data_IF_357818404680
#
_entry.id   IF_357818404680
#
_cell.length_a   1.000
_cell.length_b   1.000
_cell.length_c   1.000
_cell.angle_alpha   90.00
_cell.angle_beta   90.00
_cell.angle_gamma   90.00
#
_symmetry.space_group_name_H-M   'P 1'
#
loop_
_entity.id
_entity.type
_entity.pdbx_description
1 polymer ?
#
# COMPACT_ATOMS: atom_id res chain seq x y z
N UNK A 1 -38.33 88.55 -11.37
CA UNK A 1 -37.28 90.11 -11.12
C UNK A 1 -36.07 89.39 -10.82
N UNK A 2 -35.11 89.69 -12.17
CA UNK A 2 -33.48 89.09 -12.26
C UNK A 2 -32.88 88.31 -11.41
N UNK A 3 -32.63 87.10 -11.95
CA UNK A 3 -31.15 86.69 -11.63
C UNK A 3 -30.28 86.50 -10.28
N UNK A 4 -30.35 84.93 -10.15
CA UNK A 4 -28.38 85.16 -9.87
C UNK A 4 -28.18 83.33 -10.39
N UNK A 5 -27.44 83.68 -11.16
CA UNK A 5 -26.73 82.12 -11.47
C UNK A 5 -25.53 81.99 -10.39
N UNK A 6 -25.67 80.79 -10.67
CA UNK A 6 -24.29 79.98 -9.43
C UNK A 6 -23.39 78.75 -9.96
N UNK A 7 -22.13 78.97 -10.85
CA UNK A 7 -22.00 78.17 -11.07
C UNK A 7 -20.55 77.29 -9.78
N UNK A 8 -20.72 75.74 -9.60
CA UNK A 8 -19.76 74.67 -8.83
C UNK A 8 -20.54 73.74 -9.42
N UNK A 9 -19.96 72.59 -9.74
CA UNK A 9 -18.71 72.76 -10.26
C UNK A 9 -18.54 70.93 -10.42
N UNK A 10 -17.96 70.01 -11.47
CA UNK A 10 -18.32 68.94 -12.56
C UNK A 10 -17.57 67.86 -11.30
N UNK A 11 -18.25 67.14 -10.95
CA UNK A 11 -17.29 65.61 -10.81
C UNK A 11 -17.93 64.36 -11.55
N UNK A 12 -17.25 64.59 -12.85
CA UNK A 12 -17.20 63.23 -13.69
C UNK A 12 -16.91 61.82 -13.15
N UNK A 13 -17.47 61.41 -12.39
CA UNK A 13 -17.29 59.71 -11.73
C UNK A 13 -16.67 59.12 -13.38
N UNK A 14 -15.70 58.85 -13.26
CA UNK A 14 -14.48 58.06 -14.38
C UNK A 14 -14.70 57.16 -13.69
N UNK A 15 -15.72 56.15 -14.58
CA UNK A 15 -15.80 54.71 -14.63
C UNK A 15 -14.69 53.68 -14.89
N UNK A 16 -13.76 53.70 -14.21
CA UNK A 16 -12.54 53.21 -14.97
C UNK A 16 -12.98 51.36 -15.20
N UNK A 17 -13.58 50.83 -15.91
CA UNK A 17 -13.91 49.52 -16.51
C UNK A 17 -12.23 48.86 -16.61
N UNK A 18 -11.67 48.79 -15.51
CA UNK A 18 -10.62 47.44 -15.82
C UNK A 18 -11.42 46.31 -16.14
N UNK A 19 -10.16 45.17 -16.80
CA UNK A 19 -11.29 44.34 -17.52
C UNK A 19 -10.91 42.55 -16.71
N UNK A 20 -12.10 42.24 -16.91
CA UNK A 20 -12.04 40.70 -16.88
C UNK A 20 -11.04 40.14 -15.60
N UNK A 21 -12.18 40.24 -13.94
CA UNK A 21 -12.07 38.81 -13.51
C UNK A 21 -12.47 38.05 -14.02
N UNK A 22 -11.99 37.18 -14.79
CA UNK A 22 -12.67 35.73 -15.16
C UNK A 22 -12.86 34.79 -13.54
N UNK A 23 -13.90 34.54 -13.54
CA UNK A 23 -14.16 33.75 -12.43
C UNK A 23 -13.12 32.56 -12.17
N UNK A 24 -12.62 32.57 -11.13
CA UNK A 24 -11.60 31.43 -10.49
C UNK A 24 -12.77 30.38 -10.14
N UNK A 25 -12.74 29.45 -10.94
CA UNK A 25 -13.80 28.70 -10.87
C UNK A 25 -12.76 27.71 -10.00
N UNK A 26 -13.24 28.04 -8.50
CA UNK A 26 -12.80 26.98 -7.35
C UNK A 26 -12.73 25.06 -7.72
N UNK A 27 -11.61 24.60 -7.49
CA UNK A 27 -11.28 23.30 -7.87
C UNK A 27 -11.92 22.77 -6.36
N UNK A 28 -11.78 21.17 -6.78
CA UNK A 28 -11.57 20.36 -5.65
C UNK A 28 -10.65 19.98 -5.64
N UNK A 29 -10.50 19.66 -4.21
CA UNK A 29 -9.17 19.68 -3.61
C UNK A 29 -8.44 18.43 -3.90
N UNK A 30 -6.98 18.00 -3.91
CA UNK A 30 -6.64 17.06 -4.66
C UNK A 30 -6.77 16.99 -6.21
N UNK A 31 -7.25 17.68 -6.69
CA UNK A 31 -7.57 17.42 -8.18
C UNK A 31 -6.28 18.18 -8.61
N UNK A 32 -6.03 17.53 -10.41
CA UNK A 32 -4.63 18.03 -10.69
C UNK A 32 -5.33 18.95 -11.94
N UNK A 33 -4.98 20.09 -12.57
CA UNK A 33 -4.68 20.43 -13.81
C UNK A 33 -3.85 20.37 -14.87
N UNK A 34 -3.44 19.60 -15.68
CA UNK A 34 -2.77 19.80 -16.62
C UNK A 34 -2.42 20.65 -17.81
N UNK A 35 -1.62 21.47 -17.78
CA UNK A 35 -1.72 22.72 -18.59
C UNK A 35 -1.30 22.60 -20.68
N UNK A 36 -0.32 21.47 -20.46
CA UNK A 36 0.18 22.02 -21.48
C UNK A 36 0.82 20.66 -21.87
N UNK A 37 0.48 19.35 -20.99
CA UNK A 37 1.44 17.98 -20.94
C UNK A 37 2.53 18.18 -20.31
N UNK A 38 3.17 19.07 -19.95
CA UNK A 38 4.45 19.41 -19.24
C UNK A 38 4.84 19.64 -17.53
N UNK A 39 3.19 20.82 -17.64
CA UNK A 39 3.08 21.36 -16.37
C UNK A 39 1.73 21.50 -16.23
N UNK A 40 1.52 21.41 -14.56
CA UNK A 40 0.65 21.29 -13.86
C UNK A 40 0.27 21.94 -12.68
N UNK A 41 -1.06 22.32 -12.39
CA UNK A 41 -1.44 22.75 -10.81
C UNK A 41 -1.92 21.54 -9.72
N UNK A 42 -1.91 21.66 -8.74
CA UNK A 42 -2.63 21.00 -7.87
C UNK A 42 -3.69 21.72 -7.17
N UNK A 43 -4.67 21.35 -6.91
CA UNK A 43 -6.15 22.14 -5.83
C UNK A 43 -5.48 21.84 -4.67
N UNK A 44 -5.46 22.55 -3.96
CA UNK A 44 -4.92 22.42 -2.17
C UNK A 44 -6.16 23.21 -1.40
N UNK A 45 -6.41 22.96 -0.58
CA UNK A 45 -7.24 23.05 0.34
C UNK A 45 -8.00 24.89 0.26
N UNK A 46 -8.96 25.03 0.35
CA UNK A 46 -9.77 26.03 0.17
C UNK A 46 -9.95 26.13 -1.50
N UNK A 47 -10.02 25.37 -2.11
CA UNK A 47 -10.14 25.50 -3.62
C UNK A 47 -9.58 26.16 -4.66
N UNK A 48 -8.44 25.92 -4.52
CA UNK A 48 -7.02 27.71 -5.21
C UNK A 48 -6.30 26.62 -6.26
N UNK A 49 -6.11 26.79 -6.67
CA UNK A 49 -4.68 26.33 -7.88
C UNK A 49 -3.58 26.34 -7.02
N UNK A 50 -2.63 25.61 -7.01
CA UNK A 50 -1.24 25.71 -7.22
C UNK A 50 -0.44 27.11 -7.95
N UNK A 51 0.60 27.19 -7.63
CA UNK A 51 1.65 27.98 -8.33
C UNK A 51 1.74 26.52 -9.95
N UNK A 52 2.02 27.01 -10.52
CA UNK A 52 2.48 26.04 -11.81
C UNK A 52 3.55 25.17 -11.67
N UNK A 53 4.03 23.98 -11.47
CA UNK A 53 4.85 22.97 -12.10
C UNK A 53 5.34 22.38 -13.16
N UNK A 54 6.57 21.58 -13.37
CA UNK A 54 7.05 21.00 -14.36
C UNK A 54 6.72 19.86 -13.72
N UNK A 55 6.25 18.61 -15.08
CA UNK A 55 6.10 17.12 -14.63
C UNK A 55 7.57 16.64 -14.91
N UNK A 56 7.55 15.57 -14.20
CA UNK A 56 8.81 14.90 -14.15
C UNK A 56 10.00 14.79 -15.25
N UNK A 57 10.97 15.04 -15.78
CA UNK A 57 11.80 14.85 -17.00
C UNK A 57 11.53 13.23 -18.09
N UNK A 58 10.85 13.30 -19.13
CA UNK A 58 10.54 11.84 -19.62
C UNK A 58 9.09 11.75 -19.51
N UNK A 59 8.26 12.72 -18.85
CA UNK A 59 6.89 12.37 -18.28
C UNK A 59 5.92 13.03 -19.41
N UNK A 60 4.65 12.92 -19.40
CA UNK A 60 3.40 13.69 -19.72
C UNK A 60 2.48 13.59 -19.10
N UNK A 61 1.16 14.86 -18.69
CA UNK A 61 0.31 14.56 -17.98
C UNK A 61 -1.00 14.47 -19.24
N UNK A 62 -2.02 14.33 -19.03
CA UNK A 62 -2.59 14.11 -19.99
C UNK A 62 -3.68 15.63 -19.74
N UNK A 63 -3.66 16.50 -20.61
CA UNK A 63 -4.31 17.65 -20.56
C UNK A 63 -6.04 17.91 -19.81
N UNK A 64 -5.66 18.94 -18.95
CA UNK A 64 -7.27 19.16 -18.38
C UNK A 64 -7.14 18.70 -16.87
N UNK A 65 -8.40 18.66 -16.47
CA UNK A 65 -8.62 18.31 -15.02
C UNK A 65 -8.89 16.94 -14.64
N UNK A 66 -7.87 16.45 -13.87
CA UNK A 66 -7.99 14.66 -13.24
C UNK A 66 -8.06 14.97 -12.09
N UNK A 67 -8.00 13.82 -11.14
CA UNK A 67 -7.74 13.15 -9.79
C UNK A 67 -6.49 12.41 -10.22
N UNK A 68 -6.02 11.69 -11.34
CA UNK A 68 -5.24 11.18 -11.67
C UNK A 68 -4.82 11.88 -12.99
N UNK A 69 -3.70 12.76 -13.14
CA UNK A 69 -3.27 13.10 -14.57
C UNK A 69 -2.50 12.23 -15.30
N UNK A 70 -2.00 11.02 -14.72
CA UNK A 70 -0.36 10.45 -15.03
C UNK A 70 -1.30 9.11 -16.26
N UNK A 71 -2.60 9.04 -16.53
CA UNK A 71 -2.85 8.22 -17.12
C UNK A 71 -2.09 7.86 -18.70
N UNK A 72 -1.09 7.03 -18.66
CA UNK A 72 -0.14 6.32 -19.47
C UNK A 72 0.03 6.34 -20.41
N UNK A 73 1.32 7.14 -21.10
CA UNK A 73 2.00 6.74 -22.14
C UNK A 73 3.58 6.51 -21.25
N UNK A 74 3.70 5.00 -21.85
CA UNK A 74 5.04 4.42 -21.60
C UNK A 74 6.39 5.46 -22.13
N UNK A 75 7.16 5.44 -21.56
CA UNK A 75 8.48 5.69 -22.32
C UNK A 75 8.61 4.09 -23.60
N UNK A 76 8.33 4.52 -24.42
CA UNK A 76 8.57 3.54 -25.90
C UNK A 76 10.34 3.35 -25.87
N UNK A 77 10.76 2.73 -25.71
CA UNK A 77 11.81 2.26 -25.57
C UNK A 77 12.71 2.94 -27.51
N UNK A 78 13.63 3.19 -26.77
CA UNK A 78 14.05 3.79 -28.46
C UNK A 78 15.48 2.41 -28.77
N UNK A 79 14.56 1.96 -29.33
CA UNK A 79 15.29 0.91 -30.29
C UNK A 79 16.29 1.64 -31.45
N UNK A 80 17.85 1.88 -31.21
CA UNK A 80 18.77 2.35 -31.94
C UNK A 80 18.95 1.96 -33.57
N UNK A 81 17.71 1.98 -34.25
CA UNK A 81 18.33 1.33 -35.57
C UNK A 81 19.93 0.77 -35.95
N UNK A 82 20.14 -0.19 -36.01
CA UNK A 82 21.25 -0.64 -36.86
C UNK A 82 21.16 -1.73 -37.70
N UNK A 83 20.62 -0.85 -39.46
CA UNK A 83 21.09 -1.36 -40.29
C UNK A 83 22.06 -1.51 -41.33
N UNK A 84 22.40 -3.00 -41.28
CA UNK A 84 23.35 -3.88 -41.86
C UNK A 84 23.08 -4.99 -42.71
N UNK A 85 22.83 -4.76 -44.21
CA UNK A 85 22.69 -5.93 -44.86
C UNK A 85 23.61 -7.64 -44.93
N UNK A 86 22.87 -8.09 -45.31
CA UNK A 86 23.41 -9.59 -46.08
C UNK A 86 23.72 -9.41 -47.35
N UNK A 87 24.89 -10.13 -48.44
CA UNK A 87 24.40 -11.61 -48.09
C UNK A 87 25.72 -12.38 -48.39
N UNK A 88 25.31 -13.41 -48.95
CA UNK A 88 25.70 -14.66 -49.86
C UNK A 88 27.36 -15.49 -49.23
N UNK A 89 27.14 -16.68 -49.69
CA UNK A 89 28.02 -18.11 -49.18
C UNK A 89 28.29 -18.83 -50.73
N UNK A 90 29.31 -19.53 -50.57
CA UNK A 90 29.53 -21.12 -50.10
C UNK A 90 30.52 -21.53 -50.09
N UNK A 91 30.93 -22.41 -49.55
CA UNK A 91 30.42 -24.23 -50.06
C UNK A 91 31.24 -25.36 -48.90
N UNK A 92 30.73 -26.75 -49.46
CA UNK A 92 30.84 -27.69 -48.85
C UNK A 92 31.75 -28.57 -48.65
N UNK A 93 32.04 -29.62 -47.65
CA UNK A 93 32.58 -30.96 -48.19
C UNK A 93 32.65 -31.27 -46.62
N UNK A 94 32.12 -32.71 -46.13
CA UNK A 94 31.25 -33.72 -46.96
C UNK A 94 31.28 -34.84 -45.57
N UNK A 95 30.52 -35.36 -44.83
CA UNK A 95 30.10 -36.86 -44.51
C UNK A 95 31.18 -37.81 -44.04
N UNK A 96 30.75 -39.33 -43.37
CA UNK A 96 29.86 -39.46 -42.95
C UNK A 96 29.21 -40.47 -41.34
N UNK A 97 28.46 -40.42 -40.76
CA UNK A 97 27.86 -41.16 -40.19
C UNK A 97 27.54 -42.93 -40.33
N UNK A 98 27.33 -43.77 -39.73
CA UNK A 98 25.95 -43.95 -38.57
C UNK A 98 26.78 -44.31 -37.29
N UNK A 99 25.84 -44.95 -36.46
CA UNK A 99 24.42 -45.40 -35.93
C UNK A 99 23.52 -45.00 -35.33
N UNK A 100 22.69 -45.96 -34.95
CA UNK A 100 21.73 -46.03 -33.61
C UNK A 100 21.22 -47.12 -33.09
N UNK A 101 21.08 -47.38 -31.64
CA UNK A 101 20.78 -48.72 -31.02
C UNK A 101 19.53 -48.21 -30.08
N UNK A 102 18.57 -48.79 -29.53
CA UNK A 102 17.48 -49.06 -28.70
C UNK A 102 17.71 -49.54 -27.71
N UNK A 103 16.41 -49.81 -26.96
CA UNK A 103 15.94 -50.49 -25.54
C UNK A 103 16.15 -49.63 -24.21
N UNK A 104 15.02 -49.66 -23.17
CA UNK A 104 13.97 -49.56 -23.36
C UNK A 104 12.90 -48.83 -22.36
N UNK A 105 11.59 -48.88 -22.67
CA UNK A 105 10.83 -48.29 -21.68
C UNK A 105 10.17 -49.50 -20.49
N UNK A 106 9.88 -48.76 -19.20
CA UNK A 106 8.79 -50.15 -18.56
C UNK A 106 8.23 -49.08 -17.84
N UNK A 107 6.96 -49.72 -18.38
CA UNK A 107 5.62 -48.79 -17.38
C UNK A 107 5.13 -49.72 -16.13
N UNK A 108 5.10 -49.55 -15.43
CA UNK A 108 4.16 -50.49 -14.49
C UNK A 108 2.75 -49.54 -14.13
N UNK A 109 1.70 -50.58 -13.76
CA UNK A 109 0.24 -50.04 -14.09
C UNK A 109 -0.45 -50.52 -12.59
N UNK A 110 -0.84 -49.79 -11.66
CA UNK A 110 -2.15 -49.50 -10.72
C UNK A 110 -2.41 -51.02 -9.79
N UNK A 111 -2.75 -50.88 -8.65
CA UNK A 111 -3.50 -51.59 -7.97
C UNK A 111 -4.63 -50.58 -6.93
N UNK A 112 -5.67 -50.71 -6.87
CA UNK A 112 -6.69 -50.20 -5.46
C UNK A 112 -6.65 -50.89 -4.95
N UNK A 113 -6.88 -51.09 -3.59
CA UNK A 113 -7.92 -51.25 -2.28
C UNK A 113 -8.80 -50.62 -1.80
N UNK A 114 -9.98 -50.99 -1.35
CA UNK A 114 -10.73 -50.51 -0.89
C UNK A 114 -11.34 -51.31 0.25
N UNK A 115 -11.18 -51.28 1.82
CA UNK A 115 -11.85 -51.86 2.68
C UNK A 115 -12.28 -51.08 3.59
N UNK A 116 -13.50 -51.20 4.06
CA UNK A 116 -14.40 -50.18 5.28
C UNK A 116 -15.03 -51.46 6.56
N UNK A 117 -14.51 -51.25 7.67
CA UNK A 117 -15.52 -51.78 8.85
C UNK A 117 -15.27 -50.87 9.95
N UNK A 118 -16.75 -50.81 10.26
CA UNK A 118 -16.76 -49.72 11.00
C UNK A 118 -16.78 -50.51 12.78
N UNK A 119 -16.94 -49.85 13.68
CA UNK A 119 -16.80 -50.38 15.10
C UNK A 119 -17.15 -49.07 16.23
N UNK A 120 -18.43 -49.51 16.76
CA UNK A 120 -19.38 -48.08 17.65
C UNK A 120 -19.21 -49.26 18.82
N UNK A 121 -18.87 -48.30 19.70
CA UNK A 121 -19.19 -48.16 21.50
C UNK A 121 -19.34 -46.70 21.83
N UNK A 122 -20.30 -46.65 22.80
CA UNK A 122 -20.66 -45.61 23.45
C UNK A 122 -20.35 -45.62 25.27
N UNK A 123 -20.40 -44.28 25.51
CA UNK A 123 -20.75 -43.68 26.81
C UNK A 123 -19.58 -44.79 27.90
N UNK A 124 -19.55 -43.72 28.94
CA UNK A 124 -19.36 -42.62 29.74
C UNK A 124 -18.44 -42.91 31.01
N UNK A 125 -18.40 -41.77 31.73
CA UNK A 125 -17.94 -40.08 31.98
C UNK A 125 -16.87 -40.80 33.04
N UNK A 126 -16.01 -39.45 32.83
CA UNK A 126 -15.85 -38.92 34.35
C UNK A 126 -15.28 -37.65 34.22
N UNK A 127 -15.91 -36.35 35.10
CA UNK A 127 -15.87 -35.50 34.85
C UNK A 127 -14.65 -34.09 34.89
N UNK A 128 -14.03 -33.42 34.29
CA UNK A 128 -13.51 -31.83 34.63
C UNK A 128 -13.38 -30.87 33.73
N UNK A 129 -13.65 -29.83 33.73
CA UNK A 129 -14.10 -29.00 32.92
C UNK A 129 -13.05 -27.98 31.83
N UNK A 130 -13.31 -27.86 30.93
CA UNK A 130 -13.06 -26.69 29.71
C UNK A 130 -14.09 -25.45 30.32
N UNK A 131 -13.01 -24.33 30.33
CA UNK A 131 -14.08 -23.35 31.06
C UNK A 131 -13.78 -22.65 29.28
N UNK A 132 -15.56 -22.49 28.69
CA UNK A 132 -15.45 -22.39 27.41
C UNK A 132 -15.09 -20.82 27.10
N UNK A 133 -14.07 -20.71 26.10
CA UNK A 133 -14.18 -19.46 24.96
C UNK A 133 -15.45 -18.92 25.02
N UNK A 134 -15.88 -17.62 25.13
CA UNK A 134 -16.89 -17.47 24.30
C UNK A 134 -16.98 -17.01 23.19
N UNK A 135 -17.80 -17.83 22.31
CA UNK A 135 -17.58 -17.51 20.69
C UNK A 135 -18.70 -15.96 20.48
N UNK A 136 -18.38 -14.66 20.20
CA UNK A 136 -19.14 -14.00 19.59
C UNK A 136 -19.37 -14.41 18.65
N UNK A 137 -20.94 -14.71 18.71
CA UNK A 137 -22.19 -15.06 17.40
C UNK A 137 -21.91 -14.26 16.23
N UNK A 138 -22.17 -15.42 15.43
CA UNK A 138 -22.37 -15.34 13.64
C UNK A 138 -23.25 -14.48 13.78
N UNK A 139 -23.30 -13.15 13.29
CA UNK A 139 -24.10 -11.65 13.24
C UNK A 139 -23.46 -10.53 12.92
N UNK A 140 -23.90 -9.33 11.86
CA UNK A 140 -23.38 -8.20 11.23
C UNK A 140 -23.79 -7.62 12.17
N UNK A 141 -23.11 -7.42 12.86
CA UNK A 141 -22.75 -6.30 14.41
C UNK A 141 -21.14 -6.65 14.71
N UNK A 142 -20.05 -5.66 14.11
CA UNK A 142 -18.68 -5.97 14.16
C UNK A 142 -18.79 -5.88 15.55
N UNK A 143 -17.70 -6.59 16.48
CA UNK A 143 -17.37 -5.90 17.65
C UNK A 143 -16.56 -5.42 18.18
N UNK A 144 -17.36 -4.22 19.10
CA UNK A 144 -16.11 -3.39 20.05
C UNK A 144 -15.91 -4.20 20.60
N UNK A 145 -14.26 -4.43 20.84
CA UNK A 145 -13.36 -4.73 22.13
C UNK A 145 -13.78 -3.76 22.93
N UNK A 146 -14.09 -3.53 24.04
CA UNK A 146 -14.06 -2.16 24.82
C UNK A 146 -13.20 -0.97 24.92
N UNK A 147 -12.41 -1.03 23.70
CA UNK A 147 -11.13 -0.21 23.89
C UNK A 147 -10.65 -0.21 22.37
N UNK A 148 -11.44 -0.43 21.52
CA UNK A 148 -11.24 -0.57 20.02
C UNK A 148 -12.76 0.05 18.98
N UNK A 149 -12.89 1.10 18.96
CA UNK A 149 -13.44 1.31 17.63
C UNK A 149 -13.57 0.57 16.49
N UNK A 150 -13.98 -0.74 16.18
CA UNK A 150 -13.79 -1.67 15.21
C UNK A 150 -14.65 -1.49 14.27
N UNK A 151 -14.74 -0.20 13.30
CA UNK A 151 -15.74 -0.44 11.80
C UNK A 151 -15.87 -1.18 10.58
N UNK A 152 -16.25 -1.34 9.89
CA UNK A 152 -16.57 -2.40 8.96
C UNK A 152 -15.44 -1.89 7.97
N UNK A 153 -15.04 -3.01 7.13
CA UNK A 153 -14.58 -3.26 5.72
C UNK A 153 -15.04 -2.05 4.69
N UNK A 154 -16.45 -1.77 4.64
CA UNK A 154 -16.91 -0.85 3.96
C UNK A 154 -17.28 0.23 4.54
N UNK A 155 -16.86 0.87 5.74
CA UNK A 155 -16.32 1.92 6.42
C UNK A 155 -15.14 2.37 6.79
N UNK A 156 -14.34 1.81 5.97
CA UNK A 156 -13.01 2.21 6.16
C UNK A 156 -12.93 2.86 4.70
N UNK A 157 -11.62 4.21 4.92
CA UNK A 157 -11.64 5.04 3.76
C UNK A 157 -11.01 4.38 2.42
N UNK A 158 -11.86 5.02 1.02
CA UNK A 158 -11.16 3.91 -0.13
C UNK A 158 -9.41 3.77 -0.07
N UNK A 159 -9.03 3.57 -1.24
CA UNK A 159 -7.64 3.23 -1.42
C UNK A 159 -7.17 4.70 -1.82
N UNK A 160 -7.73 5.22 -3.05
CA UNK A 160 -7.36 6.54 -2.70
C UNK A 160 -7.29 7.59 -1.67
N UNK A 161 -8.16 7.90 -1.28
CA UNK A 161 -8.25 8.46 0.51
C UNK A 161 -7.33 8.09 1.13
N UNK A 162 -7.09 6.83 1.29
CA UNK A 162 -5.56 6.58 2.52
C UNK A 162 -4.17 6.82 1.40
N UNK A 163 -4.36 7.34 0.10
CA UNK A 163 -3.16 7.54 -0.70
C UNK A 163 -2.76 8.82 -0.38
N UNK A 164 -4.14 9.29 -0.47
CA UNK A 164 -4.11 11.33 0.06
C UNK A 164 -3.96 11.38 1.33
N UNK A 165 -4.45 10.66 2.64
CA UNK A 165 -4.23 11.24 3.85
C UNK A 165 -3.01 10.31 4.48
N UNK A 166 -2.08 9.60 3.55
CA UNK A 166 -0.72 9.37 3.78
C UNK A 166 0.24 10.06 3.23
N UNK A 167 0.40 10.06 1.83
CA UNK A 167 1.53 10.76 1.31
C UNK A 167 2.42 11.90 1.75
N UNK A 168 1.70 12.82 2.54
CA UNK A 168 2.45 13.89 3.50
C UNK A 168 3.54 13.06 4.53
N UNK A 169 2.95 11.93 5.26
CA UNK A 169 3.27 11.33 6.01
C UNK A 169 4.68 10.66 5.21
N UNK A 170 3.70 9.34 5.03
CA UNK A 170 5.48 9.16 3.55
C UNK A 170 6.50 9.94 2.99
N UNK A 171 6.16 10.77 2.40
CA UNK A 171 7.14 11.90 2.38
C UNK A 171 7.89 12.74 3.59
N UNK A 172 7.67 12.57 4.32
CA UNK A 172 8.44 13.56 5.35
C UNK A 172 9.14 13.13 7.14
N UNK A 173 8.31 11.42 6.65
CA UNK A 173 8.72 10.74 8.33
C UNK A 173 10.33 10.31 8.95
N UNK A 174 10.94 10.18 7.58
CA UNK A 174 12.39 9.43 7.54
C UNK A 174 13.45 10.53 8.25
N UNK A 175 13.33 12.16 8.15
CA UNK A 175 14.05 12.67 8.34
C UNK A 175 13.49 13.18 10.24
N UNK A 176 12.08 13.21 10.54
CA UNK A 176 11.83 13.60 12.31
C UNK A 176 11.80 12.40 12.73
N UNK A 177 11.73 10.80 12.91
CA UNK A 177 11.41 10.03 13.39
C UNK A 177 13.29 9.20 13.44
N UNK A 178 14.02 8.50 11.95
CA UNK A 178 14.58 7.94 11.77
C UNK A 178 16.57 8.74 11.64
N UNK A 179 15.87 10.35 11.29
CA UNK A 179 16.91 11.17 10.96
C UNK A 179 17.90 10.85 9.46
N UNK A 180 17.30 10.11 8.65
CA UNK A 180 17.45 9.82 7.16
C UNK A 180 16.56 10.50 6.11
N UNK A 181 17.12 10.50 5.38
CA UNK A 181 16.82 11.04 3.96
C UNK A 181 15.27 10.69 4.03
N UNK A 182 14.00 11.86 3.55
CA UNK A 182 12.94 11.93 2.98
C UNK A 182 12.51 10.58 1.77
N UNK A 183 11.96 9.78 2.08
CA UNK A 183 11.27 9.67 0.62
C UNK A 183 10.98 10.49 -0.26
N UNK A 184 11.55 10.40 -1.59
CA UNK A 184 11.55 11.26 -2.70
C UNK A 184 9.54 10.62 -3.17
N UNK A 185 9.05 11.64 -4.00
CA UNK A 185 7.87 11.74 -4.84
C UNK A 185 7.91 10.22 -5.07
N UNK A 186 8.81 9.70 -5.85
CA UNK A 186 9.07 8.58 -6.76
C UNK A 186 9.00 7.32 -5.28
N UNK A 187 9.80 7.40 -4.55
CA UNK A 187 10.02 6.27 -3.17
C UNK A 187 8.79 5.90 -2.77
N UNK A 188 7.79 7.25 -2.50
CA UNK A 188 6.70 7.03 -2.06
C UNK A 188 5.39 6.61 -2.62
N UNK A 189 5.65 6.62 -4.37
CA UNK A 189 4.93 6.55 -5.37
C UNK A 189 5.36 4.96 -5.26
N UNK A 190 5.96 4.44 -5.21
CA UNK A 190 6.70 2.83 -4.88
C UNK A 190 6.24 1.92 -3.80
N UNK A 191 5.66 2.73 -2.77
CA UNK A 191 5.33 1.84 -1.39
C UNK A 191 4.00 1.89 -2.00
N UNK A 192 3.46 2.66 -2.46
CA UNK A 192 1.63 2.33 -2.81
C UNK A 192 1.47 1.29 -4.46
N UNK A 193 2.50 1.33 -5.08
CA UNK A 193 2.76 0.20 -6.10
C UNK A 193 3.59 -0.81 -5.54
N UNK A 194 3.77 -0.83 -4.49
CA UNK A 194 4.41 -1.92 -3.89
C UNK A 194 3.28 -2.70 -3.19
N UNK A 195 2.66 -2.11 -2.36
CA UNK A 195 1.29 -2.75 -1.87
C UNK A 195 -0.11 -3.09 -2.77
N UNK A 196 -0.38 -1.98 -3.78
CA UNK A 196 -1.07 -2.87 -4.83
C UNK A 196 -0.52 -3.94 -5.60
N UNK A 197 0.91 -4.56 -5.55
CA UNK A 197 1.03 -5.67 -6.43
C UNK A 197 1.59 -6.54 -5.46
N UNK A 198 1.18 -6.13 -3.70
CA UNK A 198 2.33 -7.59 -2.75
C UNK A 198 1.29 -7.67 -2.17
N UNK A 199 0.04 -7.36 -1.74
CA UNK A 199 -1.03 -7.40 -0.34
C UNK A 199 -1.67 -8.80 -0.42
N UNK A 200 -1.44 -9.18 -1.04
CA UNK A 200 -1.84 -10.92 -1.13
C UNK A 200 -3.44 -10.86 -0.99
N UNK A 201 -4.21 -12.02 -0.36
CA UNK A 201 -4.77 -11.93 0.54
C UNK A 201 -5.49 -10.64 1.66
N UNK A 202 -4.82 -10.13 1.58
CA UNK A 202 -4.94 -8.58 2.67
C UNK A 202 -5.39 -7.36 2.23
N UNK A 203 -6.28 -6.89 2.10
CA UNK A 203 -7.09 -5.78 2.03
C UNK A 203 -5.60 -4.45 1.83
N UNK A 204 -5.57 -3.87 0.67
CA UNK A 204 -4.29 -2.99 0.87
C UNK A 204 -4.35 -2.07 1.62
N UNK A 205 -5.74 -1.64 1.36
CA UNK A 205 -5.85 -0.54 3.03
C UNK A 205 -5.04 -0.61 4.38
N UNK A 206 -5.17 -2.11 4.73
CA UNK A 206 -4.96 -2.60 5.92
C UNK A 206 -3.26 -2.58 6.13
N UNK A 207 -2.97 -3.11 4.84
CA UNK A 207 -1.45 -3.27 4.09
C UNK A 207 -1.00 -1.82 4.88
N UNK A 208 -1.13 -0.73 4.30
CA UNK A 208 -0.70 1.01 4.32
C UNK A 208 -1.05 1.22 5.90
N UNK A 209 -1.91 0.92 6.34
CA UNK A 209 -2.34 1.43 8.03
C UNK A 209 -1.11 0.58 8.57
N UNK A 210 -0.69 -0.92 8.06
CA UNK A 210 0.44 -1.94 9.21
C UNK A 210 1.76 -0.74 8.61
N UNK A 211 1.71 -0.18 7.50
CA UNK A 211 3.16 0.75 7.02
C UNK A 211 3.36 1.99 7.48
N UNK A 212 2.16 2.67 7.50
CA UNK A 212 2.21 3.72 8.94
C UNK A 212 2.30 3.19 10.16
N UNK A 213 2.07 1.73 10.74
CA UNK A 213 2.71 1.88 11.65
C UNK A 213 3.70 1.71 12.53
N UNK A 214 4.04 0.76 11.95
CA UNK A 214 5.55 -0.22 11.38
C UNK A 214 6.88 1.09 11.58
N UNK A 215 6.56 1.88 10.45
CA UNK A 215 8.19 2.91 9.83
C UNK A 215 7.21 4.15 9.33
N UNK A 216 6.28 4.74 10.00
CA UNK A 216 5.25 5.93 9.24
C UNK A 216 5.67 5.90 7.46
N UNK A 217 5.85 4.85 7.18
CA UNK A 217 6.12 4.64 5.75
C UNK A 217 7.20 5.00 5.54
N UNK A 218 8.58 5.29 5.91
CA UNK A 218 9.70 5.56 6.07
C UNK A 218 10.30 4.27 5.09
N UNK A 219 10.97 4.37 4.11
CA UNK A 219 11.56 3.31 3.30
C UNK A 219 13.03 3.07 3.57
N UNK A 220 13.68 4.12 4.56
CA UNK A 220 14.87 3.39 5.29
C UNK A 220 14.68 3.53 6.85
N UNK A 221 13.67 3.45 7.20
CA UNK A 221 13.72 2.73 9.06
C UNK A 221 14.46 2.06 9.12
N UNK A 222 15.40 1.84 10.19
CA UNK A 222 16.75 0.96 10.69
C UNK A 222 15.80 -0.63 10.27
N UNK A 223 16.71 -0.91 10.38
CA UNK A 223 16.03 -2.86 10.67
C UNK A 223 16.87 -3.23 12.19
N UNK A 224 16.09 -3.01 12.86
CA UNK A 224 16.25 -3.99 14.62
C UNK A 224 16.99 -5.28 14.40
N UNK A 225 17.27 -5.49 15.48
CA UNK A 225 18.21 -6.92 15.54
C UNK A 225 18.13 -6.87 16.93
N UNK A 226 16.98 -7.81 18.09
CA UNK A 226 16.77 -7.48 19.62
C UNK A 226 17.01 -9.18 19.63
N UNK A 227 17.56 -9.85 19.06
CA UNK A 227 17.63 -11.46 18.51
C UNK A 227 16.25 -12.02 17.49
N UNK A 228 15.27 -11.36 17.48
CA UNK A 228 14.79 -11.80 15.65
C UNK A 228 15.22 -9.99 14.56
N UNK A 229 15.30 -10.32 13.84
CA UNK A 229 15.45 -8.99 12.76
C UNK A 229 14.43 -8.77 11.78
N UNK A 230 14.00 -7.69 12.30
CA UNK A 230 12.95 -6.74 11.92
C UNK A 230 13.78 -5.60 10.99
N UNK A 231 13.45 -5.89 9.43
CA UNK A 231 14.02 -4.82 8.84
C UNK A 231 12.67 -4.10 7.71
N UNK A 232 12.93 -2.68 7.29
CA UNK A 232 11.88 -2.50 6.34
C UNK A 232 10.57 -1.56 6.59
N UNK A 233 9.36 -1.64 5.63
CA UNK A 233 8.71 -1.12 5.74
C UNK A 233 7.40 -1.15 6.80
N UNK A 234 7.67 -2.38 7.35
CA UNK A 234 6.77 -3.36 7.81
C UNK A 234 7.18 -3.98 9.50
N UNK A 235 8.43 -3.98 9.38
CA UNK A 235 9.47 -4.48 10.85
C UNK A 235 9.61 -5.89 10.60
N UNK A 236 8.99 -6.53 9.34
CA UNK A 236 8.70 -8.12 9.41
C UNK A 236 9.74 -9.26 10.13
N UNK A 237 9.05 -9.92 10.50
CA UNK A 237 10.27 -10.98 11.41
C UNK A 237 10.71 -11.56 10.40
N UNK A 238 12.35 -11.73 10.67
CA UNK A 238 13.35 -12.57 9.58
C UNK A 238 13.03 -11.90 8.06
N UNK A 239 12.11 -10.98 7.91
CA UNK A 239 12.85 -10.46 6.66
C UNK A 239 14.11 -10.56 5.45
N UNK A 240 14.29 -10.17 4.23
CA UNK A 240 15.19 -10.30 3.69
C UNK A 240 15.60 -8.95 2.88
N UNK A 241 14.43 -7.78 2.61
CA UNK A 241 14.49 -6.52 2.10
C UNK A 241 14.57 -5.58 3.18
N UNK A 242 15.98 -4.58 3.42
CA UNK A 242 15.83 -3.41 3.55
C UNK A 242 17.18 -2.17 3.01
N UNK A 243 16.52 -1.08 3.18
CA UNK A 243 17.19 -0.29 3.09
C UNK A 243 18.31 0.51 4.00
N UNK A 244 17.75 0.14 4.98
CA UNK A 244 18.96 0.42 6.33
C UNK A 244 18.97 -0.29 7.29
N UNK A 245 20.01 -1.12 6.97
CA UNK A 245 21.19 -1.72 8.01
C UNK A 245 22.62 -1.90 8.33
N UNK A 246 22.47 -2.75 9.49
CA UNK A 246 24.46 -2.11 9.66
C UNK A 246 25.14 -1.62 9.34
N UNK A 247 24.17 -0.05 9.55
CA UNK A 247 25.09 1.30 9.51
C UNK A 247 25.04 1.45 7.60
N UNK A 248 24.97 0.75 6.63
CA UNK A 248 24.10 1.03 5.20
C UNK A 248 23.04 1.60 5.09
N UNK A 249 23.02 2.34 4.87
CA UNK A 249 21.80 3.37 4.24
C UNK A 249 21.69 3.60 2.71
N UNK A 250 20.67 3.09 1.91
CA UNK A 250 20.75 3.31 0.88
C UNK A 250 19.88 4.51 0.38
N UNK A 251 19.99 5.30 -0.61
CA UNK A 251 19.38 6.38 -0.95
C UNK A 251 19.96 6.88 -2.19
N UNK A 252 18.75 7.29 -3.62
CA UNK A 252 17.56 5.95 -3.13
C UNK A 252 17.52 4.69 -2.84
N UNK A 253 16.52 4.36 -2.05
CA UNK A 253 16.35 2.79 -2.01
C UNK A 253 15.95 2.38 -3.48
N UNK A 254 16.44 1.34 -3.45
CA UNK A 254 16.10 0.54 -4.67
C UNK A 254 14.69 0.18 -5.07
N UNK A 255 13.82 0.51 -5.65
CA UNK A 255 12.08 -0.39 -5.63
C UNK A 255 12.23 -1.85 -5.59
N UNK A 256 12.87 -2.35 -5.99
CA UNK A 256 12.97 -4.15 -5.47
C UNK A 256 13.36 -4.39 -4.25
N UNK A 257 13.96 -3.41 -3.25
CA UNK A 257 13.97 -3.57 -1.55
C UNK A 257 12.31 -2.91 -1.42
N UNK A 258 11.93 -1.80 -2.02
CA UNK A 258 10.55 -1.65 -2.00
C UNK A 258 9.64 -2.49 -1.79
N UNK A 259 9.25 -2.76 -3.03
CA UNK A 259 8.57 -4.30 -3.03
C UNK A 259 9.17 -5.19 -2.69
N UNK A 260 9.72 -5.45 -1.63
CA UNK A 260 10.44 -6.99 -1.31
C UNK A 260 9.83 -7.07 -0.02
N UNK A 261 9.76 -5.49 0.63
CA UNK A 261 9.63 -4.67 2.34
C UNK A 261 8.21 -5.36 2.59
N UNK A 262 7.51 -5.09 1.23
CA UNK A 262 6.20 -5.39 1.72
C UNK A 262 5.72 -6.82 1.39
N UNK A 263 6.50 -7.57 0.32
CA UNK A 263 6.31 -9.11 0.03
C UNK A 263 6.37 -9.81 1.29
N UNK A 264 7.38 -9.32 2.02
CA UNK A 264 8.61 -9.92 3.40
C UNK A 264 7.41 -9.90 4.38
N UNK A 265 6.96 -8.89 4.39
CA UNK A 265 5.76 -8.59 5.81
C UNK A 265 4.34 -9.11 5.34
N UNK A 266 4.10 -8.97 4.33
CA UNK A 266 2.63 -9.74 3.75
C UNK A 266 2.52 -11.39 3.75
N UNK A 267 3.51 -11.92 2.84
CA UNK A 267 3.56 -13.09 2.61
C UNK A 267 4.87 -13.95 2.63
N UNK A 268 6.37 -13.30 2.94
CA UNK A 268 7.41 -13.41 3.09
C UNK A 268 7.84 -13.99 4.56
N UNK A 269 8.63 -13.74 5.25
CA UNK A 269 9.71 -13.86 6.60
C UNK A 269 9.19 -14.92 7.47
N UNK A 270 9.04 -15.00 8.83
CA UNK A 270 8.87 -16.13 9.37
C UNK A 270 7.17 -15.96 10.21
N UNK A 271 6.95 -14.79 10.51
CA UNK A 271 5.96 -14.66 11.13
C UNK A 271 5.06 -13.37 10.31
N UNK A 272 4.48 -13.53 9.18
CA UNK A 272 3.83 -12.48 8.19
C UNK A 272 2.45 -12.41 8.62
N UNK A 273 2.04 -11.33 8.00
CA UNK A 273 0.71 -10.87 7.91
C UNK A 273 -0.17 -11.93 7.23
N UNK A 274 0.12 -12.80 6.44
CA UNK A 274 -1.26 -13.85 5.89
C UNK A 274 -1.27 -15.27 7.08
N UNK A 275 0.19 -15.14 7.41
CA UNK A 275 -0.11 -15.93 9.06
C UNK A 275 -1.05 -16.01 10.02
N UNK A 276 -0.87 -14.41 10.45
CA UNK A 276 -1.98 -13.74 11.17
C UNK A 276 -2.95 -13.69 11.51
N UNK A 277 -3.49 -13.47 10.01
CA UNK A 277 -4.99 -13.76 9.39
C UNK A 277 -5.54 -14.81 9.35
N UNK A 278 -4.67 -15.88 8.70
CA UNK A 278 -5.03 -17.37 8.86
C UNK A 278 -5.43 -17.82 10.54
N UNK A 279 -4.46 -17.77 11.39
CA UNK A 279 -4.47 -17.82 13.02
C UNK A 279 -5.75 -17.43 13.44
N UNK A 280 -6.22 -15.75 13.29
CA UNK A 280 -7.18 -15.46 13.59
C UNK A 280 -8.78 -15.86 12.58
N UNK A 281 -8.48 -16.46 11.78
CA UNK A 281 -9.77 -17.54 11.22
C UNK A 281 -9.60 -18.64 12.00
N UNK A 282 -8.69 -19.33 12.12
CA UNK A 282 -8.54 -20.39 12.63
C UNK A 282 -9.19 -20.69 14.17
N UNK A 283 -8.96 -19.29 14.59
CA UNK A 283 -9.72 -18.49 16.10
C UNK A 283 -11.26 -18.63 16.13
N UNK A 284 -12.17 -18.42 14.62
CA UNK A 284 -13.30 -17.66 14.73
C UNK A 284 -13.81 -16.64 14.36
N UNK A 285 -12.54 -15.84 13.91
CA UNK A 285 -12.69 -14.00 14.06
C UNK A 285 -12.94 -14.14 12.43
N UNK A 286 -13.14 -13.29 11.59
CA UNK A 286 -13.89 -12.92 10.09
C UNK A 286 -14.06 -11.41 10.01
N UNK A 287 -14.17 -10.54 9.23
CA UNK A 287 -14.53 -9.30 8.47
C UNK A 287 -13.56 -8.68 10.08
N UNK A 288 -13.72 -7.41 9.63
CA UNK A 288 -12.83 -6.34 10.42
C UNK A 288 -12.01 -6.70 11.84
N UNK A 289 -13.32 -7.64 12.72
CA UNK A 289 -12.27 -8.37 13.41
C UNK A 289 -11.00 -9.27 13.64
N UNK A 290 -11.69 -9.75 12.24
CA UNK A 290 -10.26 -10.76 11.55
C UNK A 290 -8.59 -10.13 11.32
N UNK A 291 -9.17 -8.69 10.94
CA UNK A 291 -8.21 -8.19 10.95
C UNK A 291 -7.88 -7.10 12.32
N UNK A 292 -8.36 -6.75 13.16
CA UNK A 292 -8.35 -6.79 14.36
C UNK A 292 -7.20 -7.65 15.28
N UNK A 293 -7.43 -8.80 15.07
CA UNK A 293 -7.06 -9.91 16.17
C UNK A 293 -5.75 -10.34 15.32
N UNK A 294 -5.77 -10.66 13.83
CA UNK A 294 -4.34 -10.42 13.08
C UNK A 294 -3.44 -9.29 13.18
N UNK A 295 -4.07 -7.93 13.42
CA UNK A 295 -2.90 -6.78 13.55
C UNK A 295 -2.17 -7.20 15.05
N UNK A 296 -3.23 -7.83 16.16
CA UNK A 296 -2.12 -8.00 17.73
C UNK A 296 -1.23 -9.35 17.48
N UNK A 297 -1.93 -10.52 16.83
CA UNK A 297 -0.82 -11.71 16.75
C UNK A 297 0.34 -11.44 15.53
N UNK A 298 0.52 -10.17 14.91
CA UNK A 298 1.65 -9.67 14.34
C UNK A 298 2.39 -8.93 14.75
N UNK A 299 1.81 -8.11 15.99
CA UNK A 299 2.24 -7.41 16.99
C UNK A 299 3.05 -7.83 17.81
N UNK A 300 2.43 -9.16 18.55
CA UNK A 300 2.90 -9.91 19.95
C UNK A 300 3.02 -11.10 20.01
N UNK A 301 2.70 -11.63 18.57
CA UNK A 301 3.47 -13.36 18.11
C UNK A 301 1.86 -13.88 18.67
N UNK A 302 0.71 -13.56 19.52
CA UNK A 302 -0.14 -14.44 19.93
C UNK A 302 -1.42 -13.25 19.80
N UNK A 303 -2.70 -13.72 20.39
CA UNK A 303 -3.87 -13.58 20.83
C UNK A 303 -4.90 -13.84 22.02
N UNK A 304 -4.98 -13.20 23.32
CA UNK A 304 -5.88 -14.07 24.76
C UNK A 304 -6.90 -13.94 24.50
N UNK A 305 -7.47 -14.03 23.59
CA UNK A 305 -8.90 -14.73 23.48
C UNK A 305 -9.97 -13.44 23.47
N UNK A 306 -9.83 -12.46 24.55
CA UNK A 306 -10.93 -11.03 24.47
C UNK A 306 -10.56 -9.83 24.86
N UNK A 307 -9.11 -9.66 24.62
CA UNK A 307 -8.93 -7.86 25.36
C UNK A 307 -7.70 -7.31 23.98
N UNK A 308 -8.15 -7.02 23.11
CA UNK A 308 -7.46 -6.58 21.90
C UNK A 308 -6.37 -5.22 21.91
N UNK A 309 -6.18 -4.62 23.63
CA UNK A 309 -5.84 -3.57 24.10
C UNK A 309 -5.19 -4.01 24.91
N UNK A 310 -5.13 -5.95 24.88
CA UNK A 310 -3.47 -6.52 26.00
C UNK A 310 -2.73 -6.65 25.12
N UNK A 311 -1.58 -5.31 25.82
CA UNK A 311 -0.66 -5.77 24.50
C UNK A 311 0.29 -6.94 24.66
N UNK A 312 0.16 -7.57 26.23
CA UNK A 312 0.84 -8.65 26.10
C UNK A 312 2.19 -8.19 26.56
N UNK A 313 3.51 -8.64 25.42
CA UNK A 313 4.77 -8.54 25.78
C UNK A 313 4.67 -6.80 24.78
N UNK A 314 3.74 -6.15 23.86
CA UNK A 314 3.81 -5.69 22.95
C UNK A 314 2.78 -4.53 23.40
N UNK A 315 3.25 -3.53 22.36
CA UNK A 315 2.63 -2.05 22.51
C UNK A 315 0.77 -2.62 22.48
N UNK A 316 0.44 -1.46 23.88
CA UNK A 316 -1.04 -2.08 24.20
C UNK A 316 -2.41 -1.15 22.79
N UNK A 317 -1.51 0.03 22.49
CA UNK A 317 -2.45 0.87 21.59
C UNK A 317 -2.73 -0.16 20.46
N UNK A 318 -1.76 -0.79 19.71
CA UNK A 318 -1.33 -1.29 18.25
C UNK A 318 -2.02 -1.36 17.62
N UNK A 319 -3.42 -2.03 17.88
CA UNK A 319 -4.55 -2.31 17.45
C UNK A 319 -5.74 -1.43 17.30
N UNK A 320 -5.79 -0.31 18.16
CA UNK A 320 -6.47 0.90 18.23
C UNK A 320 -5.92 1.64 16.88
N UNK A 321 -4.65 1.78 17.42
CA UNK A 321 -3.63 2.79 16.65
C UNK A 321 -4.14 2.59 15.12
N UNK A 322 -4.56 1.28 14.40
CA UNK A 322 -4.09 0.44 13.34
C UNK A 322 -5.40 0.78 12.76
N UNK A 323 -6.55 0.19 13.26
CA UNK A 323 -8.17 0.81 13.57
C UNK A 323 -8.88 2.23 13.17
N UNK A 324 -7.89 3.21 13.71
CA UNK A 324 -8.40 4.65 13.86
C UNK A 324 -7.19 5.58 12.07
N UNK A 325 -6.52 4.62 11.72
CA UNK A 325 -5.72 4.86 10.16
C UNK A 325 -6.36 4.39 9.29
N UNK A 326 -7.10 3.46 9.06
CA UNK A 326 -8.09 3.19 8.36
C UNK A 326 -9.62 4.21 8.25
N UNK A 327 -9.64 5.13 8.78
CA UNK A 327 -10.52 6.60 9.32
C UNK A 327 -10.58 7.70 8.52
N UNK A 328 -11.45 8.33 8.89
CA UNK A 328 -11.47 9.52 8.41
C UNK A 328 -11.10 10.49 9.28
N UNK A 329 -10.77 9.86 10.61
CA UNK A 329 -10.36 10.75 11.22
C UNK A 329 -9.24 11.60 11.56
N UNK A 330 -9.03 12.46 11.35
CA UNK A 330 -7.63 13.26 11.78
C UNK A 330 -6.48 12.91 13.03
N UNK A 331 -5.30 12.52 12.84
CA UNK A 331 -4.41 12.23 13.39
C UNK A 331 -3.76 13.36 13.98
#
# INVERSE_FOLDING_TARGET
>A
MLIRLFLVGGLVALSNASPLSHFARGCTEGLFNCLDGRTYQQCVAGGTWSVTMQVAPGTTCQIGISANPWALTSPVSVASAAVVSQPISPTVISTPTPAATSIATTTLTSQSSLASTSSVISAQPSTSSPQAAQNPSTGSSEGSSSCVDIKSIDDWLTWDEMKQKYTSVLGTSCQSSWQVANNSPDETQAVFNAIEANHGTVDPRFVLAIVVQESSGCVRVVTTNNGVRNPGLMQDSNGSHSCNEGGVVQNPCPTVQINGMIQDGISGGDDNYEKALASAESAGFSGAMQYAVAARIYNSGSFEGNNLCNGITATASYVTDIMNRLQSSAL
#
